data_IF_661323150112
#
_entry.id   IF_661323150112
#
_cell.length_a   1.000
_cell.length_b   1.000
_cell.length_c   1.000
_cell.angle_alpha   90.00
_cell.angle_beta   90.00
_cell.angle_gamma   90.00
#
_symmetry.space_group_name_H-M   'P 1'
#
loop_
_entity.id
_entity.type
_entity.pdbx_description
1 polymer ?
#
# COMPACT_ATOMS: atom_id res chain seq x y z
N UNK A 1 -43.58 0.32 -68.18
CA UNK A 1 -44.37 0.55 -66.92
C UNK A 1 -43.79 -0.12 -65.83
N UNK A 2 -43.32 0.40 -64.49
CA UNK A 2 -42.92 -0.65 -63.58
C UNK A 2 -42.45 1.00 -62.44
N UNK A 3 -42.98 1.40 -61.84
CA UNK A 3 -43.01 2.51 -60.72
C UNK A 3 -41.98 1.60 -59.82
N UNK A 4 -40.77 2.00 -58.91
CA UNK A 4 -39.84 2.30 -58.19
C UNK A 4 -40.86 3.41 -56.79
N UNK A 5 -41.47 2.59 -55.97
CA UNK A 5 -42.03 3.12 -54.81
C UNK A 5 -41.92 1.65 -53.18
N UNK A 6 -41.43 2.11 -52.45
CA UNK A 6 -41.92 1.46 -51.40
C UNK A 6 -40.24 1.09 -50.90
N UNK A 7 -39.40 1.82 -50.77
CA UNK A 7 -38.36 1.67 -49.49
C UNK A 7 -37.84 2.78 -48.77
N UNK A 8 -38.48 4.02 -48.21
CA UNK A 8 -38.29 5.13 -47.65
C UNK A 8 -38.26 4.81 -46.01
N UNK A 9 -39.25 3.91 -45.77
CA UNK A 9 -39.97 3.00 -44.29
C UNK A 9 -38.94 2.14 -43.84
N UNK A 10 -38.29 1.45 -45.07
CA UNK A 10 -37.31 0.41 -44.42
C UNK A 10 -35.73 1.25 -44.28
N UNK A 11 -35.43 2.69 -44.83
CA UNK A 11 -34.40 2.83 -44.13
C UNK A 11 -34.76 4.10 -43.10
N UNK A 12 -35.81 4.69 -42.69
CA UNK A 12 -36.62 5.00 -41.85
C UNK A 12 -36.11 3.49 -40.33
N UNK A 13 -36.65 2.62 -40.73
CA UNK A 13 -36.82 1.65 -39.83
C UNK A 13 -35.15 1.49 -39.13
N UNK A 14 -34.37 1.25 -40.24
CA UNK A 14 -32.89 0.91 -39.81
C UNK A 14 -32.07 2.39 -39.10
N UNK A 15 -32.78 3.58 -39.50
CA UNK A 15 -31.65 4.40 -38.76
C UNK A 15 -31.80 4.58 -37.41
N UNK A 16 -33.82 4.58 -36.69
CA UNK A 16 -34.53 4.39 -35.99
C UNK A 16 -33.82 3.24 -34.82
N UNK A 17 -33.64 2.18 -35.58
CA UNK A 17 -32.31 0.72 -34.86
C UNK A 17 -31.48 1.41 -34.57
N UNK A 18 -30.59 1.77 -35.31
CA UNK A 18 -29.41 2.39 -34.82
C UNK A 18 -29.14 3.48 -33.71
N UNK A 19 -30.42 3.81 -33.99
CA UNK A 19 -30.57 5.50 -32.81
C UNK A 19 -30.65 4.82 -31.27
N UNK A 20 -31.32 4.11 -31.22
CA UNK A 20 -31.97 3.52 -30.34
C UNK A 20 -30.36 2.36 -29.87
N UNK A 21 -29.88 1.45 -30.59
CA UNK A 21 -28.65 0.72 -30.34
C UNK A 21 -27.44 2.03 -29.57
N UNK A 22 -27.59 3.17 -30.32
CA UNK A 22 -26.50 4.03 -30.10
C UNK A 22 -26.66 4.99 -28.34
N UNK A 23 -28.12 4.71 -28.33
CA UNK A 23 -28.53 5.35 -26.79
C UNK A 23 -28.33 4.62 -25.84
N UNK A 24 -28.91 3.25 -25.85
CA UNK A 24 -28.74 1.94 -25.16
C UNK A 24 -27.37 1.89 -25.12
N UNK A 25 -26.02 1.83 -25.72
CA UNK A 25 -24.50 1.87 -25.74
C UNK A 25 -24.54 2.89 -24.68
N UNK A 26 -24.54 4.09 -25.48
CA UNK A 26 -24.09 5.65 -24.14
C UNK A 26 -24.63 5.74 -22.99
N UNK A 27 -25.73 5.01 -22.64
CA UNK A 27 -26.25 5.08 -21.48
C UNK A 27 -26.09 3.89 -20.45
N UNK A 28 -25.38 2.66 -20.98
CA UNK A 28 -25.27 1.21 -20.27
C UNK A 28 -23.21 1.00 -20.38
N UNK A 29 -22.51 1.82 -20.99
CA UNK A 29 -21.60 2.00 -21.52
C UNK A 29 -20.95 3.00 -21.51
N UNK A 30 -21.05 3.94 -20.49
CA UNK A 30 -19.81 5.42 -20.35
C UNK A 30 -18.63 5.18 -20.18
N UNK A 31 -18.10 4.11 -21.16
CA UNK A 31 -16.60 3.46 -20.88
C UNK A 31 -15.84 2.63 -22.10
N UNK A 32 -15.93 2.76 -23.21
CA UNK A 32 -15.27 2.24 -24.15
C UNK A 32 -15.17 3.19 -25.98
N UNK A 33 -14.45 4.14 -25.58
CA UNK A 33 -13.92 4.94 -26.58
C UNK A 33 -13.06 5.71 -25.84
N UNK A 34 -11.29 4.96 -26.00
CA UNK A 34 -10.34 5.49 -25.80
C UNK A 34 -9.01 4.62 -26.35
N UNK A 35 -8.82 4.37 -27.60
CA UNK A 35 -8.25 3.96 -28.43
C UNK A 35 -7.42 5.10 -28.87
N UNK A 36 -5.66 4.83 -27.98
CA UNK A 36 -4.33 5.26 -28.32
C UNK A 36 -3.57 5.82 -26.97
N UNK A 37 -2.91 4.88 -26.83
CA UNK A 37 -1.75 5.86 -25.92
C UNK A 37 -1.27 5.27 -24.57
N UNK A 38 -0.59 4.13 -24.15
CA UNK A 38 0.53 4.29 -24.03
C UNK A 38 0.92 4.89 -22.25
N UNK A 39 0.02 4.76 -22.02
CA UNK A 39 0.11 5.78 -20.26
C UNK A 39 -0.91 5.06 -18.80
N UNK A 40 -0.62 3.65 -18.94
CA UNK A 40 -0.57 2.81 -17.79
C UNK A 40 0.24 2.34 -16.74
N UNK A 41 1.52 2.95 -16.98
CA UNK A 41 2.49 2.39 -16.36
C UNK A 41 2.94 4.31 -15.39
N UNK A 42 2.09 5.21 -15.68
CA UNK A 42 2.07 6.14 -14.50
C UNK A 42 1.45 5.79 -13.49
N UNK A 43 1.60 5.59 -12.75
CA UNK A 43 1.14 5.98 -11.34
C UNK A 43 -0.18 5.45 -10.97
N UNK A 44 0.24 4.45 -10.35
CA UNK A 44 -1.26 4.09 -9.63
C UNK A 44 -1.56 5.00 -8.58
N UNK A 45 -2.22 5.98 -8.72
CA UNK A 45 -2.74 7.06 -7.25
C UNK A 45 -2.90 5.59 -6.15
N UNK A 46 -2.18 6.07 -5.25
CA UNK A 46 -2.06 5.87 -3.74
C UNK A 46 -3.91 5.93 -3.64
N UNK A 47 -4.44 4.54 -3.77
CA UNK A 47 -5.64 4.51 -3.19
C UNK A 47 -5.63 5.32 -1.50
N UNK A 48 -5.87 6.73 -1.72
CA UNK A 48 -6.22 7.09 -0.37
C UNK A 48 -7.42 6.24 0.30
N UNK A 49 -7.02 5.37 1.18
CA UNK A 49 -8.30 4.74 1.62
C UNK A 49 -8.83 5.29 2.60
N UNK A 50 -10.17 4.77 2.26
CA UNK A 50 -11.60 5.51 3.28
C UNK A 50 -10.89 5.41 4.38
N UNK A 51 -11.04 7.44 4.83
CA UNK A 51 -10.24 7.32 6.72
C UNK A 51 -10.72 6.95 7.42
N UNK A 52 -9.88 5.84 7.98
CA UNK A 52 -11.00 5.26 9.56
C UNK A 52 -10.61 6.09 10.59
N UNK A 53 -11.60 7.08 10.87
CA UNK A 53 -11.24 8.32 12.06
C UNK A 53 -11.50 7.76 13.55
N UNK A 54 -11.66 6.21 13.51
CA UNK A 54 -11.87 5.70 14.76
C UNK A 54 -10.45 4.07 14.57
N UNK A 55 -9.68 4.73 14.22
CA UNK A 55 -8.37 3.71 13.95
C UNK A 55 -7.44 3.95 14.71
N UNK A 56 -7.01 3.02 15.94
CA UNK A 56 -6.71 3.24 16.85
C UNK A 56 -5.01 2.66 16.41
N UNK A 57 -3.86 3.65 16.16
CA UNK A 57 -2.39 3.18 15.78
C UNK A 57 -1.62 1.96 16.46
N UNK A 58 -2.10 2.70 17.82
CA UNK A 58 -1.38 1.57 19.21
C UNK A 58 -1.80 0.29 18.46
N UNK A 59 -2.76 -0.06 18.69
CA UNK A 59 -2.87 -1.17 18.47
C UNK A 59 -2.50 -2.28 17.29
N UNK A 60 -1.44 -2.06 16.53
CA UNK A 60 -0.53 -2.35 15.55
C UNK A 60 -1.12 -3.60 15.08
N UNK A 61 -2.29 -3.85 14.52
CA UNK A 61 -3.34 -5.09 13.94
C UNK A 61 -2.09 -5.62 12.68
N UNK A 62 -1.65 -5.08 11.47
CA UNK A 62 -0.79 -5.14 10.69
C UNK A 62 0.80 -5.57 11.42
N UNK A 63 0.86 -4.33 11.94
CA UNK A 63 2.35 -4.65 12.22
C UNK A 63 2.90 -5.93 13.18
N UNK A 64 1.47 -6.22 14.39
CA UNK A 64 2.01 -6.96 14.86
C UNK A 64 1.63 -8.54 14.12
N UNK A 65 0.71 -8.45 13.31
CA UNK A 65 0.70 -9.93 12.15
C UNK A 65 2.16 -9.93 11.27
N UNK A 66 2.63 -9.12 11.25
CA UNK A 66 3.97 -9.18 10.09
C UNK A 66 5.09 -9.54 10.83
N UNK A 67 5.18 -8.82 12.27
CA UNK A 67 6.17 -9.71 12.80
C UNK A 67 6.06 -11.46 13.56
N UNK A 68 4.43 -11.84 13.97
CA UNK A 68 4.42 -13.07 14.06
C UNK A 68 4.85 -13.58 12.51
N UNK A 69 4.14 -13.43 11.46
CA UNK A 69 4.38 -14.08 10.25
C UNK A 69 6.10 -14.54 10.09
N UNK A 70 6.72 -13.10 10.37
CA UNK A 70 8.34 -13.58 10.95
C UNK A 70 8.87 -14.20 11.19
N UNK A 71 8.51 -14.31 12.42
CA UNK A 71 8.84 -15.10 13.64
C UNK A 71 8.87 -16.66 13.29
N UNK A 72 7.41 -17.00 12.36
CA UNK A 72 7.07 -18.14 12.30
C UNK A 72 7.37 -18.75 11.63
N UNK A 73 7.48 -18.29 10.55
CA UNK A 73 7.25 -18.97 8.64
C UNK A 73 9.21 -18.32 8.02
N UNK A 74 9.75 -17.25 8.77
CA UNK A 74 11.03 -17.07 7.96
C UNK A 74 11.98 -18.18 8.11
N UNK A 75 12.71 -18.77 6.97
CA UNK A 75 13.55 -19.64 7.52
C UNK A 75 14.67 -19.61 7.92
N UNK A 76 15.53 -18.36 7.85
CA UNK A 76 16.92 -18.14 8.57
C UNK A 76 16.89 -17.03 9.90
N UNK A 77 16.58 -17.22 10.87
CA UNK A 77 16.43 -16.49 11.82
C UNK A 77 17.35 -15.50 12.27
N UNK A 78 18.54 -15.92 11.63
CA UNK A 78 20.34 -14.85 11.76
C UNK A 78 19.77 -13.70 10.77
N UNK A 79 19.41 -13.85 9.77
CA UNK A 79 18.85 -12.45 8.86
C UNK A 79 17.92 -11.72 9.48
N UNK A 80 16.97 -11.66 10.58
CA UNK A 80 16.20 -10.76 11.24
C UNK A 80 17.18 -10.16 12.26
N UNK A 81 17.10 -8.54 11.78
CA UNK A 81 17.75 -7.99 12.24
C UNK A 81 16.87 -6.86 12.84
N UNK A 82 16.04 -6.84 13.92
CA UNK A 82 15.35 -6.57 14.83
C UNK A 82 15.66 -4.72 14.64
N UNK A 83 16.89 -3.93 15.24
CA UNK A 83 17.07 -2.84 15.19
C UNK A 83 17.16 -2.00 13.60
N UNK A 84 17.74 -2.91 12.56
CA UNK A 84 17.61 -2.41 11.23
C UNK A 84 16.28 -2.36 10.71
N UNK A 85 15.72 -3.44 10.79
CA UNK A 85 13.82 -3.49 10.53
C UNK A 85 13.54 -2.02 11.63
N UNK A 86 13.29 -1.66 12.04
CA UNK A 86 12.82 -1.15 13.24
C UNK A 86 13.51 0.63 12.57
N UNK A 87 14.50 0.84 12.40
CA UNK A 87 14.96 2.29 11.41
C UNK A 87 14.60 2.35 10.44
N UNK A 88 14.41 1.43 9.67
CA UNK A 88 13.98 1.36 8.11
C UNK A 88 12.69 1.09 8.14
N UNK A 89 11.56 0.79 9.06
CA UNK A 89 10.23 1.01 8.88
C UNK A 89 9.90 2.34 9.24
N UNK A 90 10.72 3.55 10.49
CA UNK A 90 10.71 4.32 10.52
C UNK A 90 10.77 5.43 9.69
N UNK A 91 12.47 5.42 8.80
CA UNK A 91 12.84 6.05 7.80
C UNK A 91 11.20 5.85 6.68
N UNK A 92 10.88 4.76 6.11
CA UNK A 92 9.92 4.89 5.33
C UNK A 92 8.41 6.01 6.08
N UNK A 93 8.32 5.75 7.12
CA UNK A 93 7.46 6.80 7.87
C UNK A 93 7.90 8.20 6.89
N UNK A 94 9.39 8.81 8.05
CA UNK A 94 9.46 10.18 7.46
C UNK A 94 9.46 10.57 5.96
N UNK A 95 9.76 9.26 5.10
CA UNK A 95 9.73 10.17 4.03
C UNK A 95 8.28 9.75 3.08
N UNK A 96 7.25 9.74 3.95
CA UNK A 96 5.51 9.73 3.70
C UNK A 96 4.97 11.01 4.59
N UNK A 97 5.42 11.06 5.62
CA UNK A 97 4.86 11.85 6.44
C UNK A 97 6.10 13.67 7.07
N UNK A 98 5.92 14.23 6.60
CA UNK A 98 6.64 15.61 6.17
C UNK A 98 6.79 15.95 7.65
N UNK A 99 5.93 15.65 8.66
CA UNK A 99 5.95 16.16 10.16
C UNK A 99 6.47 15.22 11.13
N UNK A 100 6.89 14.05 10.95
CA UNK A 100 7.92 13.35 11.00
C UNK A 100 9.33 13.19 11.03
N UNK A 101 10.19 13.42 11.65
CA UNK A 101 11.69 13.59 11.86
C UNK A 101 12.29 12.34 12.85
N UNK A 102 13.34 11.43 11.89
CA UNK A 102 13.82 10.77 12.71
C UNK A 102 15.58 11.14 12.51
N UNK A 103 15.51 11.08 13.55
CA UNK A 103 17.25 10.96 13.78
C UNK A 103 17.80 9.72 14.67
N UNK A 104 19.01 9.15 14.03
CA UNK A 104 19.90 8.37 14.58
C UNK A 104 21.44 8.62 14.34
N UNK A 105 22.37 8.13 15.12
CA UNK A 105 23.46 8.26 14.57
C UNK A 105 23.67 7.09 14.13
N UNK A 106 24.95 6.81 13.53
CA UNK A 106 25.58 5.45 12.72
C UNK A 106 26.00 4.48 13.88
N UNK A 107 25.58 3.42 14.67
CA UNK A 107 25.94 2.38 15.77
C UNK A 107 25.60 3.24 17.23
N UNK A 108 24.79 4.50 17.35
CA UNK A 108 24.12 4.59 18.65
C UNK A 108 23.24 3.73 19.24
N UNK A 109 23.06 3.72 20.42
CA UNK A 109 21.69 3.18 21.15
C UNK A 109 20.44 3.88 21.11
N UNK A 110 20.52 4.86 20.59
CA UNK A 110 19.62 5.97 20.58
C UNK A 110 19.20 6.31 19.50
N UNK A 111 17.84 6.46 19.32
CA UNK A 111 16.97 7.20 18.06
C UNK A 111 15.92 8.01 18.68
N UNK A 112 15.89 9.44 18.34
CA UNK A 112 15.50 10.52 18.72
C UNK A 112 14.43 10.78 17.29
N UNK A 113 13.13 10.62 17.68
CA UNK A 113 11.92 11.08 17.00
C UNK A 113 11.21 12.08 17.28
N UNK A 114 11.19 12.83 16.23
CA UNK A 114 10.48 14.35 16.52
C UNK A 114 9.21 14.34 15.61
N UNK A 115 8.18 15.08 16.14
CA UNK A 115 6.51 15.11 15.38
C UNK A 115 6.33 16.36 15.88
N UNK A 116 6.68 17.27 14.90
CA UNK A 116 6.04 18.52 14.57
C UNK A 116 6.92 19.43 15.73
N UNK A 117 6.71 19.53 16.89
CA UNK A 117 6.92 20.47 18.26
C UNK A 117 7.85 19.53 19.04
N UNK A 118 7.23 18.41 18.80
CA UNK A 118 7.09 17.17 20.32
C UNK A 118 8.50 16.35 19.76
N UNK A 119 9.41 16.25 20.69
CA UNK A 119 10.68 15.47 20.36
C UNK A 119 10.72 14.20 21.61
N UNK A 120 10.97 13.33 21.44
CA UNK A 120 10.75 12.20 22.04
C UNK A 120 12.00 10.72 21.64
N UNK A 121 13.40 10.82 22.84
CA UNK A 121 14.20 10.05 22.55
C UNK A 121 14.03 8.46 23.15
N UNK A 122 14.70 7.45 22.14
CA UNK A 122 13.72 5.48 22.61
C UNK A 122 15.53 5.24 22.84
N UNK A 123 15.21 4.29 23.55
CA UNK A 123 16.58 3.46 23.47
C UNK A 123 16.40 2.30 22.93
N UNK A 124 17.27 1.78 22.05
CA UNK A 124 17.49 0.87 20.86
C UNK A 124 18.12 -0.64 21.55
N UNK A 125 18.78 0.15 22.96
CA UNK A 125 19.75 -1.33 23.34
C UNK A 125 19.72 -2.55 23.98
N UNK A 126 17.90 -2.28 24.20
CA UNK A 126 17.34 -3.79 24.08
C UNK A 126 16.31 -3.92 23.39
N UNK A 127 16.71 -4.30 21.78
CA UNK A 127 16.34 -4.57 20.46
C UNK A 127 16.75 -5.47 20.63
N UNK A 128 16.46 -6.67 21.08
CA UNK A 128 17.40 -8.04 20.86
C UNK A 128 16.32 -9.02 19.88
N UNK A 129 15.25 -8.73 20.26
CA UNK A 129 14.25 -9.61 19.73
C UNK A 129 13.27 -9.68 19.56
N UNK A 130 12.46 -10.19 18.13
CA UNK A 130 10.89 -9.84 17.50
C UNK A 130 10.26 -9.67 18.58
N UNK A 131 9.94 -9.69 19.96
CA UNK A 131 8.92 -9.10 20.90
C UNK A 131 9.44 -8.39 21.78
N UNK A 132 11.06 -7.87 21.85
CA UNK A 132 10.93 -5.91 22.31
C UNK A 132 11.18 -4.96 21.39
N UNK A 133 10.87 -5.66 19.62
CA UNK A 133 10.62 -4.59 18.74
C UNK A 133 8.97 -4.24 18.74
N UNK A 134 7.93 -5.11 19.15
CA UNK A 134 6.95 -5.34 19.22
C UNK A 134 6.61 -4.35 20.20
N UNK A 135 7.38 -4.27 21.26
CA UNK A 135 6.94 -3.41 22.38
C UNK A 135 7.76 -1.52 22.09
N UNK A 136 8.83 -1.69 21.60
CA UNK A 136 9.06 -0.28 21.26
C UNK A 136 8.24 0.06 20.00
N UNK A 137 7.92 -0.65 19.12
CA UNK A 137 6.83 -0.50 18.52
C UNK A 137 5.68 0.52 18.61
N UNK A 138 5.40 -0.48 19.48
CA UNK A 138 3.85 0.51 20.71
C UNK A 138 4.24 1.87 20.74
N UNK A 139 5.28 1.53 21.79
CA UNK A 139 5.48 2.81 22.30
C UNK A 139 5.50 4.53 21.24
N UNK A 140 6.38 4.00 20.66
CA UNK A 140 6.13 5.03 19.15
C UNK A 140 5.22 5.25 18.54
N UNK A 141 4.64 4.34 18.20
CA UNK A 141 3.02 4.80 17.35
C UNK A 141 1.90 4.95 18.53
N UNK A 142 2.50 5.25 19.81
CA UNK A 142 1.27 5.66 20.92
C UNK A 142 1.63 7.57 20.77
N UNK A 143 3.20 7.47 20.71
CA UNK A 143 3.62 8.59 20.33
C UNK A 143 3.46 9.64 19.12
N UNK A 144 3.36 8.98 18.03
CA UNK A 144 2.94 9.51 17.06
C UNK A 144 1.58 9.17 16.81
N UNK A 145 0.31 8.71 17.66
CA UNK A 145 -1.15 8.60 17.26
C UNK A 145 -1.11 9.98 18.44
N UNK A 146 -0.83 10.46 19.82
CA UNK A 146 -0.63 11.29 20.20
C UNK A 146 -0.57 12.66 19.68
N UNK A 147 0.14 12.66 18.98
CA UNK A 147 1.10 13.77 18.18
C UNK A 147 0.29 14.44 16.93
N UNK A 148 -0.12 13.21 16.21
CA UNK A 148 -0.45 13.21 14.84
C UNK A 148 -2.23 13.42 14.69
N UNK A 149 -2.77 13.00 15.90
CA UNK A 149 -4.63 13.32 16.59
C UNK A 149 -4.58 14.84 15.92
N UNK A 150 -5.98 15.00 14.77
CA UNK A 150 -6.38 16.09 14.17
C UNK A 150 -5.74 16.79 12.65
N UNK A 151 -4.39 16.00 12.31
CA UNK A 151 -4.04 16.27 11.22
C UNK A 151 -4.65 15.29 10.25
N UNK A 152 -4.18 15.56 8.68
CA UNK A 152 -5.15 14.79 7.58
C UNK A 152 -4.10 13.77 7.18
N UNK A 153 -3.99 13.19 8.24
CA UNK A 153 -2.51 11.70 7.94
C UNK A 153 -3.68 10.79 8.49
N UNK A 154 -3.85 10.10 7.37
CA UNK A 154 -4.34 8.17 7.64
C UNK A 154 -2.99 7.38 8.26
N UNK A 155 -3.55 7.33 9.80
CA UNK A 155 -2.95 6.71 10.80
C UNK A 155 -3.17 5.27 10.10
N UNK A 156 -3.69 4.25 9.17
CA UNK A 156 -3.85 3.11 8.83
C UNK A 156 -3.31 3.45 8.09
N UNK A 157 -2.77 4.30 6.99
CA UNK A 157 -1.43 4.35 5.97
C UNK A 157 0.28 4.12 6.67
N UNK A 158 -0.29 5.19 8.09
CA UNK A 158 1.17 5.41 8.81
C UNK A 158 1.93 3.54 8.99
N UNK A 159 0.55 3.21 9.53
CA UNK A 159 0.89 1.54 9.99
C UNK A 159 1.40 0.93 8.90
N UNK A 160 1.12 0.51 7.80
CA UNK A 160 1.38 0.24 6.07
C UNK A 160 2.41 0.48 6.01
N UNK A 161 3.04 1.56 5.96
CA UNK A 161 4.00 2.44 5.41
C UNK A 161 5.78 1.79 6.30
N UNK A 162 4.99 1.29 7.97
CA UNK A 162 5.95 0.51 8.74
C UNK A 162 6.47 -0.11 8.63
N UNK A 163 5.03 -1.35 8.29
CA UNK A 163 5.48 -2.33 8.09
C UNK A 163 5.98 -3.34 6.78
N UNK A 164 5.70 -2.32 5.57
CA UNK A 164 6.66 -2.32 4.55
C UNK A 164 7.45 -2.04 4.75
N UNK A 165 8.30 -1.10 5.19
CA UNK A 165 9.61 -0.32 5.73
C UNK A 165 10.35 -1.69 6.51
N UNK A 166 10.18 -2.08 7.59
CA UNK A 166 10.30 -3.04 7.76
C UNK A 166 10.96 -4.23 7.17
N UNK A 167 9.62 -4.94 6.22
CA UNK A 167 9.91 -6.24 5.51
C UNK A 167 10.60 -5.98 3.77
N UNK A 168 11.39 -4.62 4.13
CA UNK A 168 12.40 -4.22 2.96
C UNK A 168 13.32 -4.71 3.48
N UNK A 169 14.11 -4.79 4.57
CA UNK A 169 15.19 -4.89 5.11
C UNK A 169 15.69 -6.71 5.02
N UNK A 170 14.55 -7.24 5.35
CA UNK A 170 14.73 -8.70 5.32
C UNK A 170 14.73 -9.49 3.96
N UNK A 171 14.11 -9.00 2.91
CA UNK A 171 14.25 -9.26 1.47
C UNK A 171 13.54 -8.04 0.19
N UNK A 172 14.55 -7.54 -0.67
CA UNK A 172 14.43 -6.72 -1.47
C UNK A 172 13.52 -6.57 -2.32
N UNK A 173 12.55 -7.60 -2.34
CA UNK A 173 11.20 -7.95 -2.91
C UNK A 173 9.92 -8.72 -2.51
N UNK A 174 9.89 -8.44 -0.89
CA UNK A 174 8.40 -8.93 -0.46
C UNK A 174 8.06 -7.43 -0.36
N UNK A 175 6.47 -7.95 -0.93
CA UNK A 175 5.59 -6.66 -0.50
C UNK A 175 4.21 -7.29 0.23
N UNK A 176 3.68 -6.78 1.07
CA UNK A 176 2.86 -7.42 1.45
C UNK A 176 1.27 -6.18 0.82
N UNK A 177 0.00 -6.88 0.92
CA UNK A 177 -1.18 -6.62 0.42
C UNK A 177 -1.77 -6.32 1.21
N UNK A 178 -2.49 -5.00 1.10
CA UNK A 178 -3.61 -4.55 2.13
C UNK A 178 -4.95 -5.85 2.56
N UNK A 179 -5.09 -5.62 3.81
CA UNK A 179 -6.27 -6.53 4.64
C UNK A 179 -7.53 -6.54 3.41
N UNK A 180 -8.12 -6.05 3.01
CA UNK A 180 -9.34 -5.93 2.08
C UNK A 180 -9.54 -7.31 1.01
N UNK A 181 -8.12 -8.03 1.07
CA UNK A 181 -7.92 -9.38 -0.32
C UNK A 181 -7.42 -10.16 0.13
N UNK A 182 -7.16 -10.65 1.54
CA UNK A 182 -6.13 -11.67 2.18
C UNK A 182 -4.96 -10.56 2.99
N UNK A 183 -4.66 -10.79 4.19
CA UNK A 183 -3.50 -10.34 4.59
C UNK A 183 -2.18 -11.77 4.39
N UNK A 184 -1.94 -11.66 3.57
CA UNK A 184 -1.10 -12.82 2.52
C UNK A 184 -0.06 -11.40 1.56
N UNK A 185 1.12 -12.02 2.88
CA UNK A 185 2.37 -11.77 2.26
C UNK A 185 3.08 -12.24 1.45
N UNK A 186 2.79 -11.83 0.19
CA UNK A 186 3.63 -12.90 -1.07
C UNK A 186 5.01 -12.86 -1.15
N UNK A 187 5.66 -13.93 -1.72
CA UNK A 187 6.73 -13.81 -2.04
C UNK A 187 6.57 -13.87 -3.70
N UNK A 188 7.25 -13.37 -4.49
CA UNK A 188 7.49 -13.19 -5.90
C UNK A 188 7.85 -14.62 -6.25
N UNK A 189 7.05 -15.37 -7.26
CA UNK A 189 7.30 -17.23 -7.29
C UNK A 189 9.06 -16.65 -8.39
N UNK A 190 10.03 -17.25 -8.07
CA UNK A 190 11.00 -17.07 -8.88
C UNK A 190 11.05 -17.48 -10.12
N UNK A 191 10.98 -16.14 -11.21
CA UNK A 191 10.38 -16.52 -12.74
C UNK A 191 11.45 -17.72 -12.91
N UNK A 192 10.68 -19.05 -13.44
CA UNK A 192 11.76 -20.70 -13.73
C UNK A 192 11.42 -20.00 -15.28
N UNK A 193 12.54 -19.91 -15.88
CA UNK A 193 13.35 -19.71 -16.98
C UNK A 193 12.82 -20.72 -18.07
N UNK A 194 11.86 -20.94 -17.97
CA UNK A 194 11.21 -21.94 -19.54
C UNK A 194 12.03 -22.01 -20.47
N UNK A 195 12.86 -22.74 -20.59
CA UNK A 195 14.04 -23.05 -21.33
C UNK A 195 12.87 -23.76 -22.52
N UNK A 196 13.34 -22.93 -23.55
CA UNK A 196 12.82 -23.47 -24.76
C UNK A 196 13.79 -24.50 -25.15
N UNK A 197 13.75 -25.64 -25.48
CA UNK A 197 14.51 -26.50 -25.89
C UNK A 197 13.42 -27.62 -26.66
N UNK A 198 12.94 -26.71 -28.38
CA UNK A 198 13.75 -27.12 -29.73
C UNK A 198 13.84 -29.16 -29.42
#
# INVERSE_FOLDING_TARGET
MRPSWNRPWKAALLLVACALASVITVTRHGGLLGLGGSRALLAQPRRERARDPNFDLARMSVLRHVLLEINNNYVDPGRVHPREMLLKGLDAIQRSVAQVLVRHEDNAPTLTVRVDTHEQTFDLAGVNAPWDLEARWREIFTFLQTHLRGTDVNLQDVEYIAANGMLRTLDPTRWCSPPSSSTRCRSRPAATSAGSAS
#
